data_IF_547762073251
#
_entry.id   IF_547762073251
#
_cell.length_a   1.000
_cell.length_b   1.000
_cell.length_c   1.000
_cell.angle_alpha   90.00
_cell.angle_beta   90.00
_cell.angle_gamma   90.00
#
_symmetry.space_group_name_H-M   'P 1'
#
loop_
_entity.id
_entity.type
_entity.pdbx_description
1 polymer ?
#
# COMPACT_ATOMS: atom_id res chain seq x y z
N UNK A 1 -48.52 29.30 24.51
CA UNK A 1 -47.11 28.37 24.70
C UNK A 1 -47.25 27.66 24.08
N UNK A 2 -48.22 27.30 22.92
CA UNK A 2 -47.79 26.01 21.82
C UNK A 2 -47.20 26.50 21.22
N UNK A 3 -46.36 27.58 20.22
CA UNK A 3 -45.62 28.20 19.53
C UNK A 3 -44.16 27.99 19.74
N UNK A 4 -43.87 27.70 20.77
CA UNK A 4 -42.30 27.43 21.36
C UNK A 4 -42.15 25.92 20.92
N UNK A 5 -43.23 25.02 20.98
CA UNK A 5 -43.01 23.53 21.06
C UNK A 5 -42.94 23.25 19.54
N UNK A 6 -43.58 24.11 18.10
CA UNK A 6 -43.85 23.88 17.47
C UNK A 6 -42.39 23.98 16.59
N UNK A 7 -41.66 24.93 17.07
CA UNK A 7 -40.23 25.21 16.50
C UNK A 7 -39.77 24.92 16.97
N UNK A 8 -39.46 23.92 17.97
CA UNK A 8 -38.31 23.43 18.49
C UNK A 8 -38.07 21.90 17.94
N UNK A 9 -39.42 21.07 17.67
CA UNK A 9 -39.80 19.74 17.17
C UNK A 9 -39.59 20.25 15.67
N UNK A 10 -39.41 21.07 14.71
CA UNK A 10 -39.23 21.34 13.61
C UNK A 10 -37.69 21.69 12.91
N UNK A 11 -37.18 22.71 14.21
CA UNK A 11 -35.45 22.41 14.18
C UNK A 11 -35.01 21.29 14.52
N UNK A 12 -35.38 20.48 15.50
CA UNK A 12 -35.01 19.25 15.26
C UNK A 12 -35.34 17.95 14.80
N UNK A 13 -36.26 18.18 13.81
CA UNK A 13 -36.57 17.09 12.70
C UNK A 13 -35.59 17.55 11.32
N UNK A 14 -35.56 19.10 10.64
CA UNK A 14 -34.40 19.78 9.93
C UNK A 14 -32.38 19.24 10.33
N UNK A 15 -32.30 19.16 11.68
CA UNK A 15 -30.85 19.07 12.21
C UNK A 15 -30.45 17.62 12.12
N UNK A 16 -31.40 16.88 12.37
CA UNK A 16 -31.92 15.62 12.17
C UNK A 16 -31.61 15.12 10.69
N UNK A 17 -32.41 15.95 10.00
CA UNK A 17 -32.79 15.23 8.46
C UNK A 17 -31.42 15.73 7.75
N UNK A 18 -30.47 16.78 7.83
CA UNK A 18 -29.49 17.58 7.72
C UNK A 18 -27.72 16.42 8.06
N UNK A 19 -28.68 15.95 9.06
CA UNK A 19 -26.96 14.98 10.13
C UNK A 19 -26.98 13.50 8.93
N UNK A 20 -28.33 13.15 8.73
CA UNK A 20 -28.69 11.99 7.94
C UNK A 20 -28.69 12.16 6.29
N UNK A 21 -28.58 13.40 5.71
CA UNK A 21 -28.28 13.52 4.27
C UNK A 21 -26.93 13.07 4.25
N UNK A 22 -26.37 13.90 5.31
CA UNK A 22 -24.91 14.46 5.57
C UNK A 22 -23.94 12.97 5.46
N UNK A 23 -24.27 12.44 6.33
CA UNK A 23 -23.96 10.49 6.48
C UNK A 23 -24.27 9.78 5.54
N UNK A 24 -25.32 10.05 4.47
CA UNK A 24 -25.32 8.91 3.62
C UNK A 24 -24.75 9.87 1.83
N UNK A 25 -24.44 10.92 2.25
CA UNK A 25 -23.26 11.74 1.50
C UNK A 25 -22.25 10.76 1.27
N UNK A 26 -21.38 10.99 2.81
CA UNK A 26 -20.04 10.76 3.24
C UNK A 26 -20.15 8.86 3.14
N UNK A 27 -21.04 8.11 3.27
CA UNK A 27 -21.14 6.50 3.09
C UNK A 27 -20.19 5.76 2.17
N UNK A 28 -20.89 6.35 0.85
CA UNK A 28 -18.97 5.97 0.48
C UNK A 28 -17.83 6.31 0.58
N UNK A 29 -17.15 7.68 1.27
CA UNK A 29 -16.14 7.93 1.42
C UNK A 29 -15.21 7.16 2.36
N UNK A 30 -15.80 7.01 3.64
CA UNK A 30 -15.03 5.75 4.20
C UNK A 30 -14.49 4.51 3.76
N UNK A 31 -15.27 3.81 2.85
CA UNK A 31 -15.15 2.18 2.19
C UNK A 31 -14.08 2.83 1.32
N UNK A 32 -14.00 4.04 -0.03
CA UNK A 32 -13.41 4.26 -0.84
C UNK A 32 -12.11 4.50 -0.08
N UNK A 33 -11.81 5.49 0.75
CA UNK A 33 -10.68 5.55 1.62
C UNK A 33 -9.54 4.28 2.10
N UNK A 34 -10.52 4.17 2.50
CA UNK A 34 -10.54 1.92 2.86
C UNK A 34 -9.55 0.74 2.13
N UNK A 35 -10.26 1.25 0.55
CA UNK A 35 -9.56 0.65 -0.01
C UNK A 35 -8.33 1.02 -0.98
N UNK A 36 -8.50 2.74 -0.67
CA UNK A 36 -7.41 3.25 -1.67
C UNK A 36 -6.01 3.07 -0.41
N UNK A 37 -6.31 3.44 0.88
CA UNK A 37 -5.26 2.91 2.11
C UNK A 37 -4.60 1.64 1.65
N UNK A 38 -5.89 0.58 1.76
CA UNK A 38 -5.24 -1.18 1.80
C UNK A 38 -4.27 -0.86 0.03
N UNK A 39 -4.84 -0.94 -0.73
CA UNK A 39 -4.20 -0.96 -2.27
C UNK A 39 -2.49 -0.30 -2.18
N UNK A 40 -3.01 1.01 -1.47
CA UNK A 40 -1.59 2.07 -1.48
C UNK A 40 -1.11 0.97 -0.12
N UNK A 41 -0.96 0.50 0.65
CA UNK A 41 -0.10 -0.10 1.62
C UNK A 41 0.21 -1.60 1.15
N UNK A 42 -0.65 -2.46 0.50
CA UNK A 42 -0.16 -3.16 -0.49
C UNK A 42 0.97 -3.14 -1.71
N UNK A 43 0.57 -1.97 -2.42
CA UNK A 43 1.48 -1.52 -3.59
C UNK A 43 3.08 -1.26 -2.30
N UNK A 44 2.98 -0.20 -1.40
CA UNK A 44 4.29 -0.18 -0.81
C UNK A 44 5.10 -1.69 -0.08
N UNK A 45 4.35 -2.93 0.17
CA UNK A 45 4.51 -3.84 0.73
C UNK A 45 5.17 -4.89 -0.96
N UNK A 46 4.78 -4.45 -1.88
CA UNK A 46 5.08 -4.98 -3.50
C UNK A 46 6.65 -4.76 -3.62
N UNK A 47 6.71 -3.33 -3.67
CA UNK A 47 7.98 -2.13 -4.18
C UNK A 47 9.38 -2.94 -4.01
N UNK A 48 10.43 -3.21 -4.73
CA UNK A 48 11.44 -4.08 -4.91
C UNK A 48 12.09 -3.17 -3.73
N UNK A 49 13.33 -3.62 -3.10
CA UNK A 49 14.34 -3.38 -2.60
C UNK A 49 15.17 -4.20 -2.96
N UNK A 50 16.19 -2.92 -3.62
CA UNK A 50 17.21 -3.42 -4.27
C UNK A 50 18.79 -3.40 -2.99
N UNK A 51 19.39 -4.52 -2.92
CA UNK A 51 20.65 -4.31 -1.69
C UNK A 51 22.04 -4.74 -2.37
N UNK A 52 22.84 -4.13 -2.24
CA UNK A 52 23.91 -4.59 -2.77
C UNK A 52 24.58 -5.58 -1.79
N UNK A 53 25.17 -7.15 -3.38
CA UNK A 53 26.28 -7.82 -2.75
C UNK A 53 27.14 -7.78 -2.82
N UNK A 54 27.70 -7.92 -0.87
CA UNK A 54 30.13 -7.74 -1.10
C UNK A 54 30.37 -8.78 -1.84
N UNK A 55 31.27 -7.99 -2.45
CA UNK A 55 32.06 -8.87 -4.08
C UNK A 55 32.83 -10.46 -3.25
N UNK A 56 32.98 -10.50 -1.81
CA UNK A 56 33.39 -11.57 -1.34
C UNK A 56 31.78 -12.68 -1.25
N UNK A 57 30.97 -12.61 -1.16
CA UNK A 57 29.66 -13.22 -1.60
C UNK A 57 29.12 -13.59 -2.72
N UNK A 58 29.24 -12.68 -4.04
CA UNK A 58 29.14 -12.95 -5.30
C UNK A 58 30.32 -14.45 -5.56
N UNK A 59 31.62 -14.70 -5.55
CA UNK A 59 32.18 -15.82 -5.89
C UNK A 59 31.30 -17.12 -5.29
N UNK A 60 30.42 -16.90 -4.16
CA UNK A 60 30.19 -17.68 -3.21
C UNK A 60 28.39 -18.87 -4.27
N UNK A 61 28.34 -17.62 -5.39
CA UNK A 61 26.77 -18.82 -6.14
C UNK A 61 26.89 -19.22 -7.40
N UNK A 62 26.26 -20.52 -6.95
CA UNK A 62 26.23 -21.33 -8.01
C UNK A 62 24.85 -21.88 -8.87
N UNK A 63 24.58 -21.18 -9.67
CA UNK A 63 25.50 -20.98 -10.61
C UNK A 63 26.11 -19.28 -10.90
N UNK A 64 26.71 -18.82 -11.28
CA UNK A 64 27.22 -17.60 -11.25
C UNK A 64 26.26 -16.71 -11.51
N UNK A 65 26.38 -15.38 -10.78
CA UNK A 65 24.92 -14.34 -10.78
C UNK A 65 24.58 -13.91 -12.55
N UNK A 66 25.48 -13.94 -12.94
CA UNK A 66 25.87 -12.97 -14.05
C UNK A 66 24.60 -14.22 -15.12
N UNK A 67 25.06 -15.38 -14.77
CA UNK A 67 24.25 -16.40 -15.81
C UNK A 67 22.44 -16.54 -15.30
N UNK A 68 22.02 -15.90 -13.74
CA UNK A 68 20.79 -16.30 -13.15
C UNK A 68 20.08 -15.08 -14.13
N UNK A 69 19.25 -15.14 -14.89
CA UNK A 69 18.27 -14.37 -15.53
C UNK A 69 16.79 -14.25 -14.53
N UNK A 70 16.58 -14.90 -13.74
CA UNK A 70 15.12 -15.34 -12.48
C UNK A 70 14.75 -13.75 -12.64
N UNK A 71 13.55 -13.36 -12.57
CA UNK A 71 12.41 -12.31 -12.64
C UNK A 71 11.86 -12.71 -11.13
N UNK A 72 11.37 -11.62 -10.71
CA UNK A 72 10.45 -11.67 -9.79
C UNK A 72 8.90 -11.03 -10.19
N UNK A 73 8.15 -11.07 -8.66
CA UNK A 73 6.81 -10.98 -8.99
C UNK A 73 6.52 -10.10 -9.94
N UNK A 74 7.02 -8.84 -10.26
CA UNK A 74 6.49 -7.69 -11.25
C UNK A 74 7.19 -7.96 -12.46
N UNK A 75 7.87 -8.43 -12.65
CA UNK A 75 9.17 -8.80 -13.92
C UNK A 75 10.57 -8.13 -13.52
N UNK A 76 10.56 -7.75 -12.62
CA UNK A 76 12.22 -7.12 -12.27
C UNK A 76 12.95 -8.40 -12.34
N UNK A 77 14.45 -8.32 -12.62
CA UNK A 77 15.64 -8.87 -12.19
C UNK A 77 15.38 -9.14 -10.55
N UNK A 78 15.84 -10.38 -10.40
CA UNK A 78 16.56 -10.46 -8.60
C UNK A 78 17.90 -9.89 -8.51
N UNK A 79 18.47 -10.36 -9.92
CA UNK A 79 20.04 -9.57 -9.71
C UNK A 79 20.24 -9.02 -10.41
N UNK A 80 20.68 -7.63 -10.22
CA UNK A 80 20.92 -6.49 -11.54
C UNK A 80 22.14 -6.27 -11.04
N UNK A 81 23.17 -5.70 -12.51
CA UNK A 81 24.21 -4.81 -12.17
C UNK A 81 24.13 -3.40 -12.13
N UNK A 82 24.49 -2.57 -11.04
CA UNK A 82 24.45 -1.28 -10.71
C UNK A 82 26.20 -0.48 -10.84
N UNK A 83 26.47 0.44 -10.86
CA UNK A 83 27.68 1.27 -10.70
C UNK A 83 28.98 0.07 -10.54
N UNK A 84 28.93 -1.13 -11.76
CA UNK A 84 29.73 -1.59 -11.00
C UNK A 84 29.96 -2.52 -9.81
N UNK A 85 28.71 -2.82 -9.14
CA UNK A 85 28.33 -3.66 -8.10
C UNK A 85 27.12 -4.49 -8.40
N UNK A 86 26.90 -6.09 -8.07
CA UNK A 86 25.51 -6.70 -8.49
C UNK A 86 24.71 -6.61 -7.14
N UNK A 87 23.28 -6.00 -7.49
CA UNK A 87 22.16 -5.69 -6.09
C UNK A 87 21.52 -7.10 -6.08
N UNK A 88 21.20 -7.49 -5.09
CA UNK A 88 19.89 -8.27 -5.50
C UNK A 88 19.00 -7.64 -4.56
N UNK A 89 17.31 -7.61 -5.46
CA UNK A 89 16.27 -6.55 -5.76
C UNK A 89 15.42 -7.97 -5.23
N UNK A 90 14.71 -7.35 -4.09
CA UNK A 90 13.45 -8.59 -3.78
C UNK A 90 12.50 -7.55 -3.10
N UNK A 91 10.92 -7.76 -3.14
CA UNK A 91 9.66 -7.39 -2.64
C UNK A 91 10.13 -7.39 -1.43
N UNK A 92 9.67 -5.82 -0.84
CA UNK A 92 9.84 -6.03 0.97
C UNK A 92 9.59 -6.67 1.45
N UNK A 93 8.40 -7.67 1.06
CA UNK A 93 7.66 -8.23 1.91
C UNK A 93 8.50 -10.19 2.04
N UNK A 94 9.16 -10.06 0.89
CA UNK A 94 9.87 -11.22 0.90
C UNK A 94 11.11 -11.29 1.54
N UNK A 95 11.88 -9.88 1.99
CA UNK A 95 12.85 -9.83 2.92
C UNK A 95 12.27 -9.88 3.81
N UNK A 96 10.83 -9.58 4.60
CA UNK A 96 10.63 -9.90 5.55
C UNK A 96 10.26 -11.39 5.99
N UNK A 97 9.69 -11.95 5.31
CA UNK A 97 9.53 -13.74 5.40
C UNK A 97 10.51 -14.48 5.26
N UNK A 98 11.44 -14.39 4.81
CA UNK A 98 12.48 -15.52 4.17
C UNK A 98 13.60 -14.41 4.60
N UNK A 99 14.12 -14.03 5.33
CA UNK A 99 15.53 -13.49 6.28
C UNK A 99 14.78 -13.48 7.68
#
# INVERSE_FOLDING_TARGET
>A
MGFAIILSTVIGLTALALSYSFFRRRRWIAPVLACFAFTASLAWFLLPVCVLIPPEDIASFNPPIETRTETGILGQRYFEERNGGWFHCKARIARKLFF
#
